data_IF_238873250874
#
_entry.id   IF_238873250874
#
_cell.length_a   1.000
_cell.length_b   1.000
_cell.length_c   1.000
_cell.angle_alpha   90.00
_cell.angle_beta   90.00
_cell.angle_gamma   90.00
#
_symmetry.space_group_name_H-M   'P 1'
#
loop_
_entity.id
_entity.type
_entity.pdbx_description
1 polymer ?
#
# COMPACT_ATOMS: atom_id res chain seq x y z
N UNK A 1 -25.30 -25.57 -29.81
CA UNK A 1 -24.01 -25.99 -29.23
C UNK A 1 -23.65 -24.33 -28.12
N UNK A 2 -23.49 -23.97 -29.78
CA UNK A 2 -21.67 -22.78 -29.43
C UNK A 2 -23.06 -21.49 -28.22
N UNK A 3 -24.05 -21.27 -28.06
CA UNK A 3 -24.73 -20.57 -27.11
C UNK A 3 -24.67 -20.77 -25.96
N UNK A 4 -25.45 -22.05 -25.65
CA UNK A 4 -24.28 -22.23 -24.21
C UNK A 4 -23.65 -22.44 -23.67
N UNK A 5 -21.86 -22.31 -24.65
CA UNK A 5 -20.95 -22.38 -24.29
C UNK A 5 -20.44 -20.69 -23.94
N UNK A 6 -21.21 -19.56 -24.80
CA UNK A 6 -20.89 -18.31 -25.12
C UNK A 6 -21.70 -17.68 -23.15
N UNK A 7 -22.91 -18.32 -23.16
CA UNK A 7 -23.41 -18.31 -21.73
C UNK A 7 -22.42 -18.48 -20.47
N UNK A 8 -22.04 -19.87 -20.33
CA UNK A 8 -20.69 -19.91 -19.35
C UNK A 8 -19.56 -19.23 -19.73
N UNK A 9 -19.28 -18.68 -20.41
CA UNK A 9 -17.95 -17.61 -20.85
C UNK A 9 -18.32 -16.60 -20.55
N UNK A 10 -19.15 -15.79 -20.30
CA UNK A 10 -19.50 -14.54 -20.09
C UNK A 10 -19.57 -13.92 -18.29
N UNK A 11 -19.94 -14.49 -17.42
CA UNK A 11 -19.98 -14.86 -15.95
C UNK A 11 -18.62 -15.27 -15.87
N UNK A 12 -17.75 -15.79 -16.10
CA UNK A 12 -16.24 -16.55 -15.77
C UNK A 12 -15.44 -15.52 -16.51
N UNK A 13 -15.56 -14.67 -17.43
CA UNK A 13 -14.48 -13.01 -18.28
C UNK A 13 -15.29 -12.21 -17.01
N UNK A 14 -16.06 -12.07 -16.51
CA UNK A 14 -16.67 -11.13 -15.45
C UNK A 14 -16.12 -11.29 -14.06
N UNK A 15 -15.99 -12.20 -13.74
CA UNK A 15 -15.24 -12.67 -12.58
C UNK A 15 -14.01 -12.63 -12.76
N UNK A 16 -13.72 -13.40 -13.81
CA UNK A 16 -12.01 -12.62 -14.24
C UNK A 16 -11.39 -11.26 -14.34
N UNK A 17 -12.69 -10.16 -14.72
CA UNK A 17 -12.40 -9.32 -14.49
C UNK A 17 -12.54 -8.42 -12.86
N UNK A 18 -13.53 -9.05 -12.49
CA UNK A 18 -13.23 -8.05 -11.16
C UNK A 18 -11.89 -8.70 -10.30
N UNK A 19 -12.12 -10.17 -10.08
CA UNK A 19 -11.01 -10.58 -9.59
C UNK A 19 -9.23 -9.15 -10.33
N UNK A 20 -8.96 -9.41 -11.35
CA UNK A 20 -8.02 -8.48 -12.07
C UNK A 20 -8.06 -6.54 -11.43
N UNK A 21 -9.61 -6.21 -11.03
CA UNK A 21 -9.26 -5.40 -10.31
C UNK A 21 -9.24 -5.16 -8.69
N UNK A 22 -9.85 -6.23 -8.63
CA UNK A 22 -9.16 -6.73 -7.10
C UNK A 22 -7.71 -6.15 -6.84
N UNK A 23 -7.29 -7.34 -7.90
CA UNK A 23 -5.84 -7.67 -7.28
C UNK A 23 -5.16 -6.11 -7.43
N UNK A 24 -5.58 -5.26 -8.52
CA UNK A 24 -5.30 -3.89 -9.05
C UNK A 24 -5.39 -2.86 -7.66
N UNK A 25 -6.58 -2.87 -7.32
CA UNK A 25 -6.80 -1.84 -6.02
C UNK A 25 -6.12 -2.43 -4.69
N UNK A 26 -5.83 -3.39 -4.80
CA UNK A 26 -4.95 -4.15 -3.98
C UNK A 26 -3.08 -4.05 -3.92
N UNK A 27 -3.12 -3.86 -5.17
CA UNK A 27 -1.60 -3.32 -5.48
C UNK A 27 -1.36 -2.28 -4.56
N UNK A 28 -0.13 -2.53 -4.00
CA UNK A 28 0.76 -1.13 -2.82
C UNK A 28 0.45 0.28 -3.98
N UNK A 29 1.25 0.26 -5.19
CA UNK A 29 0.75 1.16 -6.04
C UNK A 29 -0.24 2.19 -6.45
N UNK A 30 -1.41 1.14 -6.58
CA UNK A 30 -2.76 1.78 -6.94
C UNK A 30 -3.06 2.36 -5.47
N UNK A 31 -2.67 2.03 -4.22
CA UNK A 31 -2.78 2.87 -3.37
C UNK A 31 -1.71 4.22 -2.84
N UNK A 32 -0.61 3.87 -3.88
CA UNK A 32 0.04 5.25 -3.51
C UNK A 32 -0.01 6.34 -4.78
N UNK A 33 -0.64 5.65 -5.79
CA UNK A 33 -1.67 6.54 -6.70
C UNK A 33 -2.76 7.54 -6.56
N UNK A 34 -3.56 7.09 -5.33
CA UNK A 34 -4.46 7.77 -4.43
C UNK A 34 -4.01 8.84 -3.46
N UNK A 35 -2.69 9.24 -3.38
CA UNK A 35 -1.85 9.89 -2.12
C UNK A 35 -1.77 9.62 -1.20
N UNK A 36 -1.47 7.96 -0.88
CA UNK A 36 -0.84 7.56 0.34
C UNK A 36 1.07 7.35 -0.29
N UNK A 37 1.61 7.27 0.69
CA UNK A 37 2.85 7.08 0.91
C UNK A 37 3.43 5.81 1.38
N UNK A 38 4.75 4.88 0.70
CA UNK A 38 5.39 3.85 1.81
C UNK A 38 6.36 4.71 2.62
N UNK A 39 6.34 4.00 3.72
CA UNK A 39 7.79 4.70 4.28
C UNK A 39 8.49 3.54 5.18
N UNK A 40 9.57 3.90 4.89
CA UNK A 40 10.53 2.71 5.36
C UNK A 40 11.78 3.39 5.78
N UNK A 41 12.68 2.81 6.67
CA UNK A 41 13.76 3.64 7.37
C UNK A 41 14.71 3.06 6.21
N UNK A 42 15.97 4.08 6.38
CA UNK A 42 16.59 4.31 4.96
C UNK A 42 17.53 3.81 4.88
N UNK A 43 18.28 2.76 6.36
CA UNK A 43 19.40 2.13 6.63
C UNK A 43 18.56 0.91 6.80
N UNK A 44 17.33 0.76 6.24
CA UNK A 44 16.82 -0.95 6.21
C UNK A 44 16.47 -1.78 4.98
N UNK A 45 18.10 -2.45 4.51
CA UNK A 45 17.98 -2.79 3.06
C UNK A 45 17.37 -3.75 2.62
N UNK A 46 16.18 -4.18 3.32
CA UNK A 46 14.39 -4.98 3.00
C UNK A 46 13.23 -4.17 3.00
N UNK A 47 13.75 -2.60 2.71
CA UNK A 47 12.89 -1.45 2.72
C UNK A 47 11.38 -1.80 3.38
N UNK A 48 11.46 -2.39 4.36
CA UNK A 48 10.24 -2.62 5.10
C UNK A 48 9.34 -1.43 5.50
N UNK A 49 8.11 -1.70 5.38
CA UNK A 49 6.98 -0.59 5.26
C UNK A 49 6.83 0.00 7.01
N UNK A 50 6.79 0.72 7.34
CA UNK A 50 6.02 1.31 9.02
C UNK A 50 4.74 1.58 8.61
N UNK A 51 3.97 0.87 9.38
CA UNK A 51 2.58 1.36 9.91
C UNK A 51 2.43 1.63 11.30
N UNK A 52 3.30 1.59 12.13
CA UNK A 52 3.61 1.76 13.56
C UNK A 52 4.25 2.97 14.23
N UNK A 53 4.30 4.03 14.27
CA UNK A 53 5.12 5.24 14.91
C UNK A 53 5.87 5.00 15.98
N UNK A 54 5.31 4.03 16.86
CA UNK A 54 6.03 3.24 17.87
C UNK A 54 7.75 2.52 17.93
N UNK A 55 7.60 2.19 16.04
CA UNK A 55 9.08 1.92 15.75
C UNK A 55 9.80 2.97 15.05
N UNK A 56 9.84 4.14 15.77
CA UNK A 56 10.50 5.37 14.98
C UNK A 56 11.01 6.00 16.27
N UNK A 57 11.82 6.73 15.98
CA UNK A 57 12.40 7.53 17.08
C UNK A 57 12.99 8.83 16.22
N UNK A 58 12.62 10.13 17.26
CA UNK A 58 13.46 11.40 16.24
C UNK A 58 14.66 11.57 15.89
N UNK A 59 14.74 11.79 14.83
CA UNK A 59 16.26 11.87 14.17
C UNK A 59 16.26 10.40 13.16
N UNK A 60 15.55 9.76 13.09
CA UNK A 60 15.36 8.54 12.27
C UNK A 60 15.28 9.12 10.76
N UNK A 61 16.23 8.30 9.74
CA UNK A 61 16.03 9.30 8.56
C UNK A 61 15.41 7.61 7.56
N UNK A 62 14.16 8.36 6.62
CA UNK A 62 13.28 7.13 6.46
C UNK A 62 13.05 7.80 4.70
N UNK A 63 12.68 6.82 4.07
CA UNK A 63 12.70 6.90 2.92
C UNK A 63 11.17 7.21 2.93
N UNK A 64 10.44 7.86 2.01
CA UNK A 64 9.19 7.95 1.14
C UNK A 64 9.35 7.36 0.19
N UNK A 65 8.37 6.30 -0.26
CA UNK A 65 8.02 6.42 -1.73
C UNK A 65 6.94 6.67 -1.88
N UNK A 66 6.65 7.51 -3.22
CA UNK A 66 5.05 8.06 -4.05
C UNK A 66 5.01 7.10 -5.10
N UNK A 67 3.58 7.23 -5.16
CA UNK A 67 3.37 6.89 -6.75
C UNK A 67 4.13 6.80 -8.01
N UNK A 68 5.11 8.00 -8.22
CA UNK A 68 6.02 8.20 -8.98
C UNK A 68 7.09 9.00 -7.72
N UNK A 69 8.19 8.47 -8.12
CA UNK A 69 9.63 9.29 -7.34
C UNK A 69 9.63 8.66 -5.68
N UNK A 70 10.55 9.09 -5.13
CA UNK A 70 11.21 9.10 -4.12
C UNK A 70 11.81 10.05 -3.19
N UNK A 71 11.37 10.40 -2.19
CA UNK A 71 12.02 11.36 -1.06
C UNK A 71 12.86 10.55 0.40
N UNK A 72 13.67 11.30 0.79
CA UNK A 72 14.49 10.83 1.50
C UNK A 72 14.23 12.09 2.67
N UNK A 73 13.80 11.69 4.27
CA UNK A 73 13.04 12.79 4.97
C UNK A 73 13.90 12.07 6.37
N UNK A 74 13.83 13.19 7.49
CA UNK A 74 14.06 12.53 8.61
C UNK A 74 12.62 13.45 10.23
N UNK A 75 12.57 12.44 10.43
CA UNK A 75 11.58 12.42 11.77
C UNK A 75 11.93 13.25 12.44
N UNK A 76 11.10 14.32 12.57
CA UNK A 76 11.37 15.65 13.06
C UNK A 76 11.13 15.35 14.75
N UNK A 77 9.62 14.86 14.88
CA UNK A 77 8.92 14.74 16.29
C UNK A 77 7.69 13.64 15.57
N UNK A 78 7.68 13.18 16.87
CA UNK A 78 6.13 12.02 17.35
C UNK A 78 5.46 12.14 18.15
N UNK A 79 4.10 11.94 17.45
CA UNK A 79 2.50 12.14 18.02
C UNK A 79 2.76 10.90 18.23
N UNK A 80 2.40 10.05 19.22
CA UNK A 80 1.73 8.69 19.74
C UNK A 80 0.72 8.97 20.25
N UNK A 81 -0.67 8.43 20.03
CA UNK A 81 -1.75 7.91 20.32
C UNK A 81 -1.70 7.19 21.60
N UNK A 82 -1.17 7.59 22.83
CA UNK A 82 -1.60 7.20 23.99
C UNK A 82 -3.09 6.73 24.39
N UNK A 83 -3.53 5.23 23.31
CA UNK A 83 -5.50 5.19 23.72
C UNK A 83 -5.02 5.44 25.40
N UNK A 84 -5.57 6.32 25.96
CA UNK A 84 -6.38 6.30 27.23
C UNK A 84 -7.71 4.97 27.57
N UNK A 85 -6.59 4.41 27.96
CA UNK A 85 -7.90 3.19 28.89
C UNK A 85 -8.33 3.75 30.28
N UNK A 86 -9.65 4.12 29.60
CA UNK A 86 -10.63 4.66 30.88
C UNK A 86 -11.08 2.99 31.68
#
# INVERSE_FOLDING_TARGET
MERAAAERLQPLRRRLELAGRSLNDSSPKAVMARGYARVSLANDPHGRSISDSSRLNENDEIRVEFARGTADARVAKLHNDSKKEG
#
